data_IF_544271917950
#
_entry.id   IF_544271917950
#
_cell.length_a   1.000
_cell.length_b   1.000
_cell.length_c   1.000
_cell.angle_alpha   90.00
_cell.angle_beta   90.00
_cell.angle_gamma   90.00
#
_symmetry.space_group_name_H-M   'P 1'
#
loop_
_entity.id
_entity.type
_entity.pdbx_description
1 polymer ?
#
# COMPACT_ATOMS: atom_id res chain seq x y z
N UNK A 1 3.66 30.60 2.21
CA UNK A 1 2.71 30.98 3.29
C UNK A 1 3.76 30.82 4.44
N UNK A 2 3.95 31.61 5.27
CA UNK A 2 4.66 31.36 6.93
C UNK A 2 3.72 30.95 7.61
N UNK A 3 3.96 29.49 8.31
CA UNK A 3 3.28 28.81 9.64
C UNK A 3 3.45 29.86 10.58
N UNK A 4 1.91 29.70 11.38
CA UNK A 4 1.90 30.11 12.67
C UNK A 4 0.79 28.83 13.07
N UNK A 5 1.48 29.05 14.72
CA UNK A 5 0.79 28.08 15.48
C UNK A 5 -0.31 28.37 16.31
N UNK A 6 -1.09 28.69 15.93
CA UNK A 6 -2.60 29.37 16.19
C UNK A 6 -3.91 28.49 16.06
N UNK A 7 -4.62 29.16 16.98
CA UNK A 7 -6.27 28.12 16.12
C UNK A 7 -6.90 29.09 15.16
N UNK A 8 -6.17 30.44 14.81
CA UNK A 8 -6.51 31.76 14.10
C UNK A 8 -6.28 30.75 12.26
N UNK A 9 -4.69 30.61 12.48
CA UNK A 9 -4.67 30.35 11.15
C UNK A 9 -5.43 29.04 10.66
N UNK A 10 -5.30 27.76 11.73
CA UNK A 10 -5.65 26.47 11.46
C UNK A 10 -7.29 26.76 10.86
N UNK A 11 -8.00 27.81 11.38
CA UNK A 11 -9.65 27.96 11.01
C UNK A 11 -9.23 28.80 9.49
N UNK A 12 -8.39 29.65 9.50
CA UNK A 12 -7.86 30.44 7.98
C UNK A 12 -7.69 29.15 6.89
N UNK A 13 -6.41 27.87 7.21
CA UNK A 13 -6.34 26.84 6.09
C UNK A 13 -7.67 26.01 5.94
N UNK A 14 -8.73 26.06 6.59
CA UNK A 14 -9.61 25.10 6.63
C UNK A 14 -10.52 25.86 5.87
N UNK A 15 -10.69 27.19 6.02
CA UNK A 15 -11.91 27.63 5.33
C UNK A 15 -11.49 28.18 3.55
N UNK A 16 -9.91 27.66 3.49
CA UNK A 16 -9.29 27.67 2.07
C UNK A 16 -9.56 26.66 1.59
N UNK A 17 -9.36 25.39 1.98
CA UNK A 17 -9.32 24.19 1.72
C UNK A 17 -10.20 23.95 0.69
N UNK A 18 -10.12 23.18 -0.32
CA UNK A 18 -11.23 22.94 -1.33
C UNK A 18 -11.88 21.77 -1.08
N UNK A 19 -11.08 20.95 -0.40
CA UNK A 19 -11.63 19.54 -0.10
C UNK A 19 -12.29 19.68 1.06
N UNK A 20 -12.27 20.83 1.81
CA UNK A 20 -13.47 20.84 2.93
C UNK A 20 -14.87 20.14 2.97
N UNK A 21 -15.31 20.33 1.53
CA UNK A 21 -17.01 19.94 1.24
C UNK A 21 -17.21 18.25 1.38
N UNK A 22 -16.09 17.63 1.15
CA UNK A 22 -16.06 16.56 0.76
C UNK A 22 -16.01 15.51 2.38
N UNK A 23 -15.27 16.45 3.27
CA UNK A 23 -15.82 15.87 5.10
C UNK A 23 -17.64 15.73 5.25
N UNK A 24 -18.17 16.06 4.52
CA UNK A 24 -19.60 15.40 5.07
C UNK A 24 -19.89 14.39 4.14
N UNK A 25 -19.17 13.81 3.63
CA UNK A 25 -19.79 12.70 2.63
C UNK A 25 -19.46 11.34 3.67
N UNK A 26 -18.60 11.59 4.92
CA UNK A 26 -18.16 10.25 5.77
C UNK A 26 -18.85 10.45 6.56
N UNK A 27 -18.98 9.21 7.35
CA UNK A 27 -19.31 9.00 8.91
C UNK A 27 -18.58 9.20 10.22
N UNK A 28 -18.84 10.13 10.92
CA UNK A 28 -17.37 10.22 12.24
C UNK A 28 -17.80 9.61 13.27
N UNK A 29 -16.86 9.01 13.98
CA UNK A 29 -17.00 8.53 15.06
C UNK A 29 -17.71 9.23 16.06
N UNK A 30 -18.33 8.72 16.84
CA UNK A 30 -18.91 10.23 18.15
C UNK A 30 -18.65 9.99 19.03
N UNK A 31 -17.55 10.90 19.61
CA UNK A 31 -17.30 11.03 21.64
C UNK A 31 -17.92 11.82 22.29
N UNK A 32 -18.29 11.39 23.34
CA UNK A 32 -19.33 12.88 23.77
C UNK A 32 -20.18 13.47 22.56
N UNK A 33 -21.13 12.81 22.37
CA UNK A 33 -22.13 13.54 21.29
C UNK A 33 -21.15 14.52 20.11
N UNK A 34 -19.99 14.36 20.22
CA UNK A 34 -19.11 15.33 19.01
C UNK A 34 -18.60 14.28 17.94
N UNK A 35 -17.53 14.51 16.81
CA UNK A 35 -17.31 13.89 16.01
C UNK A 35 -16.03 14.30 16.57
N UNK A 36 -15.39 12.95 16.47
CA UNK A 36 -13.91 12.49 16.87
C UNK A 36 -13.29 13.04 15.56
N UNK A 37 -11.98 13.55 16.64
CA UNK A 37 -10.68 14.03 16.07
C UNK A 37 -9.85 12.31 15.44
N UNK A 38 -10.10 12.35 13.62
CA UNK A 38 -9.82 10.86 13.53
C UNK A 38 -8.71 11.59 12.41
N UNK A 39 -7.33 10.97 13.10
CA UNK A 39 -6.07 10.92 12.33
C UNK A 39 -5.64 9.52 11.77
N UNK A 40 -6.51 8.29 11.84
CA UNK A 40 -5.87 7.19 11.78
C UNK A 40 -6.62 6.40 10.07
N UNK A 41 -6.54 7.56 9.43
CA UNK A 41 -7.12 6.82 8.07
C UNK A 41 -6.46 6.31 6.80
N UNK A 42 -5.00 6.16 7.52
CA UNK A 42 -4.23 5.20 7.16
C UNK A 42 -3.96 3.89 7.54
N UNK A 43 -4.84 3.87 8.63
CA UNK A 43 -4.74 2.12 8.88
C UNK A 43 -6.29 1.58 8.62
N UNK A 44 -7.43 2.74 8.57
CA UNK A 44 -8.66 2.32 8.04
C UNK A 44 -9.72 3.89 8.08
N UNK A 45 -9.83 3.86 6.94
CA UNK A 45 -10.58 5.01 6.18
C UNK A 45 -11.97 5.36 7.28
N UNK A 46 -12.60 6.62 7.10
CA UNK A 46 -13.68 6.54 7.78
C UNK A 46 -15.01 6.28 6.82
N UNK A 47 -16.06 5.63 6.81
CA UNK A 47 -17.14 5.30 6.10
C UNK A 47 -18.00 6.13 5.45
N UNK A 48 -17.37 5.91 4.01
CA UNK A 48 -18.22 7.11 3.10
C UNK A 48 -19.69 6.52 3.41
N UNK A 49 -20.51 7.84 3.35
CA UNK A 49 -22.16 7.79 3.55
C UNK A 49 -22.48 6.81 2.60
N UNK A 50 -22.21 6.51 1.00
CA UNK A 50 -22.95 6.23 -0.04
C UNK A 50 -22.18 4.56 0.19
N UNK A 51 -21.57 3.93 1.28
CA UNK A 51 -21.19 2.66 1.09
C UNK A 51 -22.33 1.66 1.25
N UNK A 52 -22.95 1.98 2.23
CA UNK A 52 -23.85 1.36 2.51
C UNK A 52 -25.38 0.71 1.60
N UNK A 53 -25.27 1.98 0.70
CA UNK A 53 -26.63 1.81 -0.70
C UNK A 53 -25.52 1.10 -1.64
N UNK A 54 -24.28 1.01 -2.06
CA UNK A 54 -23.74 0.34 -3.13
C UNK A 54 -23.52 -1.12 -2.51
N UNK A 55 -23.46 -1.56 -1.49
CA UNK A 55 -24.01 -2.80 -0.80
C UNK A 55 -25.08 -3.78 -0.99
N UNK A 56 -26.14 -2.57 -0.66
CA UNK A 56 -27.62 -3.10 -0.64
C UNK A 56 -28.05 -3.08 -2.24
N UNK A 57 -27.16 -2.43 -3.50
CA UNK A 57 -27.78 -2.26 -4.09
C UNK A 57 -26.87 -4.08 -4.96
N UNK A 58 -26.01 -4.13 -4.88
CA UNK A 58 -25.59 -5.61 -4.89
C UNK A 58 -26.11 -6.68 -4.56
N UNK A 59 -26.95 -6.52 -3.25
CA UNK A 59 -27.68 -7.82 -2.34
C UNK A 59 -28.81 -7.99 -2.98
N UNK A 60 -29.42 -6.88 -3.47
CA UNK A 60 -30.73 -6.85 -3.95
C UNK A 60 -30.70 -7.21 -5.19
N UNK A 61 -29.65 -6.87 -6.43
CA UNK A 61 -29.30 -7.38 -7.47
C UNK A 61 -29.32 -9.01 -7.74
N UNK A 62 -28.49 -9.94 -6.00
CA UNK A 62 -28.23 -10.89 -5.67
C UNK A 62 -29.88 -11.49 -5.41
N UNK A 63 -30.69 -10.94 -4.84
CA UNK A 63 -31.74 -11.31 -4.41
C UNK A 63 -32.74 -11.57 -5.53
N UNK A 64 -32.30 -10.72 -6.78
CA UNK A 64 -33.38 -10.81 -7.70
C UNK A 64 -32.85 -11.28 -8.89
N UNK A 65 -31.60 -11.76 -8.94
CA UNK A 65 -31.15 -12.49 -10.69
C UNK A 65 -30.53 -13.32 -10.32
N UNK A 66 -29.61 -13.80 -9.05
CA UNK A 66 -28.95 -14.75 -8.64
C UNK A 66 -27.90 -15.09 -9.87
N UNK A 67 -27.72 -16.12 -10.32
CA UNK A 67 -26.20 -16.47 -11.26
C UNK A 67 -26.67 -15.24 -12.43
N UNK A 68 -27.62 -14.79 -13.16
CA UNK A 68 -27.88 -14.00 -13.96
C UNK A 68 -26.95 -12.53 -13.34
N UNK A 69 -27.21 -12.36 -12.28
CA UNK A 69 -26.30 -10.90 -11.73
C UNK A 69 -24.90 -10.81 -12.24
N UNK A 70 -24.23 -11.96 -12.95
CA UNK A 70 -23.18 -11.96 -13.64
C UNK A 70 -22.95 -10.88 -14.57
N UNK A 71 -24.25 -10.50 -15.81
CA UNK A 71 -24.27 -10.08 -16.74
C UNK A 71 -25.41 -9.43 -16.64
N UNK A 72 -26.50 -9.42 -15.81
CA UNK A 72 -27.95 -8.75 -15.73
C UNK A 72 -27.78 -7.44 -14.72
N UNK A 73 -27.19 -7.73 -13.90
CA UNK A 73 -26.80 -6.15 -12.65
C UNK A 73 -26.96 -5.01 -13.35
N UNK A 74 -26.95 -3.88 -12.71
CA UNK A 74 -27.08 -2.41 -12.84
C UNK A 74 -25.70 -2.19 -12.96
N UNK A 75 -24.74 -3.48 -12.53
CA UNK A 75 -23.52 -3.17 -12.23
C UNK A 75 -22.88 -4.74 -12.48
N UNK A 76 -22.98 -5.62 -13.70
CA UNK A 76 -22.51 -6.59 -14.02
C UNK A 76 -21.32 -7.16 -13.33
N UNK A 77 -21.31 -8.39 -12.58
CA UNK A 77 -19.91 -8.66 -12.13
C UNK A 77 -18.86 -9.23 -12.45
N UNK A 78 -19.54 -9.78 -13.65
CA UNK A 78 -18.19 -10.67 -14.34
C UNK A 78 -16.78 -9.57 -14.53
N UNK A 79 -17.02 -7.86 -14.98
CA UNK A 79 -15.82 -7.31 -15.40
C UNK A 79 -15.98 -6.55 -14.15
N UNK A 80 -16.32 -6.44 -13.17
CA UNK A 80 -16.90 -5.50 -11.79
C UNK A 80 -15.50 -5.41 -11.17
N UNK A 81 -14.51 -5.25 -11.20
CA UNK A 81 -12.76 -4.89 -11.22
C UNK A 81 -12.12 -4.34 -12.58
N UNK A 82 -12.49 -4.32 -13.39
CA UNK A 82 -12.25 -3.22 -14.63
C UNK A 82 -12.88 -2.24 -14.24
N UNK A 83 -14.07 -1.61 -13.67
CA UNK A 83 -14.94 -0.23 -13.42
C UNK A 83 -13.46 0.27 -12.54
N UNK A 84 -12.89 0.38 -12.00
CA UNK A 84 -11.74 1.14 -11.36
C UNK A 84 -10.58 1.50 -11.36
N UNK A 85 -10.32 0.52 -12.63
CA UNK A 85 -8.94 0.63 -13.37
C UNK A 85 -8.28 2.75 -14.01
N UNK A 86 -9.59 2.74 -14.57
CA UNK A 86 -9.34 4.12 -15.00
C UNK A 86 -9.03 5.60 -13.71
N UNK A 87 -10.05 5.10 -12.52
CA UNK A 87 -10.14 6.22 -11.26
C UNK A 87 -8.91 6.00 -10.81
N UNK A 88 -8.48 4.66 -10.64
CA UNK A 88 -7.22 4.04 -9.53
C UNK A 88 -6.16 4.65 -10.32
N UNK A 89 -5.58 4.00 -11.85
CA UNK A 89 -4.40 4.60 -12.63
C UNK A 89 -4.17 6.18 -12.21
N UNK A 90 -4.94 6.80 -11.80
CA UNK A 90 -4.68 8.52 -11.10
C UNK A 90 -4.59 8.58 -10.11
N UNK A 91 -4.81 7.82 -9.47
CA UNK A 91 -4.22 7.89 -7.90
C UNK A 91 -2.88 7.41 -7.51
N UNK A 92 -2.66 6.50 -8.34
CA UNK A 92 -1.44 5.60 -8.23
C UNK A 92 -0.41 5.75 -9.43
N UNK A 93 -0.84 6.73 -10.18
CA UNK A 93 0.00 6.66 -11.03
C UNK A 93 0.27 6.10 -12.23
N UNK A 94 -0.38 5.34 -12.94
CA UNK A 94 -0.14 3.92 -13.57
C UNK A 94 -1.10 3.97 -14.78
N UNK A 95 -0.94 3.40 -15.84
CA UNK A 95 -1.92 3.27 -16.94
C UNK A 95 -2.85 2.06 -16.49
N UNK A 96 -4.45 2.37 -16.65
CA UNK A 96 -5.67 1.73 -16.87
C UNK A 96 -5.05 0.10 -16.84
N UNK A 97 -4.04 -0.42 -17.53
CA UNK A 97 -3.72 -2.22 -18.12
C UNK A 97 -3.02 -2.35 -17.08
N UNK A 98 -2.28 -1.44 -16.05
CA UNK A 98 -1.61 -2.18 -15.36
C UNK A 98 -2.15 -2.14 -13.59
N UNK A 99 -3.22 -1.44 -13.63
CA UNK A 99 -3.79 -1.53 -12.67
C UNK A 99 -5.26 -3.11 -12.23
N UNK A 100 -5.03 -3.77 -11.32
CA UNK A 100 -5.62 -5.12 -10.82
C UNK A 100 -6.64 -4.59 -9.62
N UNK A 101 -7.89 -4.65 -9.53
CA UNK A 101 -8.45 -4.43 -7.57
C UNK A 101 -8.70 -5.88 -8.20
N UNK A 102 -8.27 -6.63 -6.52
CA UNK A 102 -8.38 -7.50 -6.21
C UNK A 102 -8.43 -8.08 -4.67
N UNK A 103 -8.40 -8.83 -3.78
CA UNK A 103 -8.09 -9.48 -2.58
C UNK A 103 -7.55 -8.09 -1.79
N UNK A 104 -7.17 -8.93 -0.22
CA UNK A 104 -6.55 -7.32 0.84
C UNK A 104 -4.88 -7.88 0.48
N UNK A 105 -4.24 -6.58 1.30
CA UNK A 105 -3.19 -6.50 1.38
C UNK A 105 -2.57 -7.96 1.07
N UNK A 106 -2.81 -8.49 2.23
CA UNK A 106 -2.02 -9.76 2.72
C UNK A 106 -1.65 -10.71 1.50
N UNK A 107 -3.06 -10.86 1.20
CA UNK A 107 -3.50 -12.22 0.12
C UNK A 107 -2.43 -11.38 -1.13
N UNK A 108 -2.98 -9.76 -2.17
CA UNK A 108 -2.14 -9.83 -2.84
C UNK A 108 -0.52 -9.86 -2.91
N UNK A 109 0.00 -9.78 -1.42
CA UNK A 109 1.63 -9.68 -1.45
C UNK A 109 1.85 -10.94 -1.30
N UNK A 110 1.22 -12.29 -0.84
CA UNK A 110 1.76 -13.47 -1.58
C UNK A 110 1.41 -14.07 -2.60
N UNK A 111 0.33 -13.22 -3.58
CA UNK A 111 -0.08 -13.58 -4.88
C UNK A 111 1.30 -12.98 -5.50
N UNK A 112 1.13 -11.96 -5.18
CA UNK A 112 2.68 -10.86 -5.97
C UNK A 112 3.91 -11.69 -6.18
N UNK A 113 4.33 -12.42 -4.64
CA UNK A 113 5.53 -13.33 -4.28
C UNK A 113 5.64 -14.27 -5.32
N UNK A 114 4.39 -14.81 -5.10
CA UNK A 114 4.36 -16.48 -6.59
C UNK A 114 4.88 -15.31 -7.96
N UNK A 115 4.56 -14.95 -8.30
CA UNK A 115 4.81 -14.08 -9.29
C UNK A 115 6.33 -13.78 -9.41
N UNK A 116 6.64 -12.83 -8.85
CA UNK A 116 8.13 -11.75 -8.56
C UNK A 116 9.05 -12.63 -7.74
N UNK A 117 9.00 -13.53 -6.74
CA UNK A 117 9.58 -13.68 -5.88
C UNK A 117 10.50 -15.21 -6.44
N UNK A 118 11.10 -15.51 -7.20
CA UNK A 118 11.70 -16.72 -8.17
C UNK A 118 13.01 -16.71 -7.58
N UNK A 119 13.46 -17.59 -6.52
CA UNK A 119 14.50 -17.51 -6.38
C UNK A 119 15.23 -18.77 -6.97
N UNK A 120 16.53 -18.37 -7.27
CA UNK A 120 17.94 -19.46 -7.61
C UNK A 120 18.83 -19.55 -6.60
N UNK A 121 19.27 -20.47 -6.85
CA UNK A 121 20.87 -20.86 -6.23
C UNK A 121 21.71 -19.96 -5.82
N UNK A 122 21.93 -18.73 -7.18
CA UNK A 122 22.66 -17.60 -7.18
C UNK A 122 21.62 -15.99 -6.58
N UNK A 123 20.64 -16.17 -6.61
CA UNK A 123 19.82 -15.12 -6.81
C UNK A 123 18.40 -15.31 -5.90
N UNK A 124 18.76 -14.93 -4.13
CA UNK A 124 17.43 -15.32 -3.72
C UNK A 124 17.00 -14.66 -2.88
N UNK A 125 18.08 -13.25 -2.46
CA UNK A 125 18.15 -12.41 -1.55
C UNK A 125 16.92 -11.66 -1.29
N UNK A 126 16.06 -11.06 -0.31
CA UNK A 126 15.23 -10.31 -0.35
C UNK A 126 15.43 -8.80 0.47
N UNK A 127 15.60 -7.80 -0.30
CA UNK A 127 16.00 -6.65 0.87
C UNK A 127 14.51 -5.63 1.23
N UNK A 128 14.08 -5.66 2.71
CA UNK A 128 13.49 -4.92 3.05
C UNK A 128 13.42 -4.14 4.07
N UNK A 129 12.70 -3.22 4.46
CA UNK A 129 13.28 -2.52 5.79
C UNK A 129 12.72 -3.04 7.35
N UNK A 130 13.65 -2.56 8.06
CA UNK A 130 13.76 -3.45 9.13
C UNK A 130 12.39 -2.82 9.99
N UNK A 131 11.69 -3.92 10.70
CA UNK A 131 10.24 -3.94 11.37
C UNK A 131 9.33 -2.90 10.16
N UNK A 132 9.30 -3.81 9.55
CA UNK A 132 8.63 -3.50 8.06
C UNK A 132 7.02 -3.83 8.85
N UNK A 133 5.99 -3.50 8.65
CA UNK A 133 4.43 -3.94 8.99
C UNK A 133 4.80 -5.20 9.25
N UNK A 134 3.68 -5.42 10.26
CA UNK A 134 4.22 -6.92 10.87
C UNK A 134 3.24 -8.16 9.76
N UNK A 135 2.12 -7.85 9.01
CA UNK A 135 2.07 -8.30 7.64
C UNK A 135 2.97 -9.01 6.87
N UNK A 136 4.15 -7.77 6.56
CA UNK A 136 5.04 -8.13 5.27
C UNK A 136 6.29 -8.88 5.59
N UNK A 137 6.45 -8.67 7.06
CA UNK A 137 7.24 -9.48 7.78
C UNK A 137 7.50 -10.59 7.60
N UNK A 138 6.14 -11.16 8.13
CA UNK A 138 5.13 -12.47 7.83
C UNK A 138 5.42 -13.17 6.60
N UNK A 139 4.66 -12.59 5.94
CA UNK A 139 4.50 -12.72 4.68
C UNK A 139 5.92 -13.43 3.68
N UNK A 140 6.83 -12.05 3.93
CA UNK A 140 8.37 -12.87 3.70
C UNK A 140 8.88 -13.61 4.51
N UNK A 141 9.27 -14.09 5.51
CA UNK A 141 9.59 -15.14 6.08
C UNK A 141 8.60 -16.11 5.48
N UNK A 142 7.59 -16.27 5.50
CA UNK A 142 6.48 -16.93 4.83
C UNK A 142 7.29 -17.81 3.62
N UNK A 143 7.26 -16.95 2.32
CA UNK A 143 7.51 -17.24 1.33
C UNK A 143 9.36 -17.61 1.27
N UNK A 144 9.93 -17.26 1.47
CA UNK A 144 11.45 -17.69 2.15
C UNK A 144 11.35 -19.01 2.10
N UNK A 145 11.03 -19.36 3.08
CA UNK A 145 10.74 -20.68 4.35
C UNK A 145 9.95 -21.63 3.08
N UNK A 146 8.60 -21.34 2.48
CA UNK A 146 7.81 -21.98 1.37
C UNK A 146 9.05 -22.39 0.26
N UNK A 147 10.01 -21.83 -0.63
CA UNK A 147 10.96 -22.11 -1.34
C UNK A 147 12.27 -23.10 -1.02
N UNK A 148 12.05 -23.28 0.72
CA UNK A 148 13.30 -24.03 1.34
C UNK A 148 14.55 -23.48 1.58
N UNK A 149 14.58 -21.73 1.82
CA UNK A 149 15.61 -21.06 2.30
C UNK A 149 15.15 -20.65 3.20
N UNK A 150 16.52 -20.64 4.06
CA UNK A 150 16.85 -19.59 5.68
C UNK A 150 16.36 -18.12 5.45
N UNK A 151 15.40 -17.56 6.13
CA UNK A 151 15.34 -16.25 6.35
C UNK A 151 15.95 -15.60 7.16
N UNK A 152 17.12 -16.59 7.69
CA UNK A 152 18.52 -15.65 8.63
C UNK A 152 19.38 -15.08 7.47
N UNK A 153 19.76 -16.03 6.41
CA UNK A 153 20.29 -15.98 5.24
C UNK A 153 19.80 -14.95 3.55
N UNK A 154 18.32 -15.11 3.63
CA UNK A 154 17.85 -14.70 2.53
C UNK A 154 16.90 -13.31 3.01
N UNK A 155 16.71 -13.05 4.13
CA UNK A 155 16.09 -11.86 4.16
C UNK A 155 17.35 -10.26 4.54
N UNK A 156 17.32 -9.48 3.92
CA UNK A 156 18.31 -8.85 4.10
C UNK A 156 17.66 -7.49 4.50
N UNK A 157 17.81 -6.76 6.16
CA UNK A 157 16.88 -6.03 6.23
C UNK A 157 17.48 -4.36 6.26
N UNK A 158 17.17 -3.51 5.54
CA UNK A 158 18.11 -2.23 5.49
C UNK A 158 17.87 -1.75 7.34
N UNK A 159 19.09 -0.93 7.62
CA UNK A 159 18.86 -0.51 8.99
C UNK A 159 18.97 1.17 8.84
N UNK A 160 18.32 1.41 10.30
CA UNK A 160 18.91 2.92 10.78
C UNK A 160 20.09 2.90 11.23
N UNK A 161 20.65 4.00 11.38
CA UNK A 161 22.09 4.75 11.67
C UNK A 161 21.55 4.78 13.31
N UNK A 162 22.55 4.40 14.44
CA UNK A 162 22.08 4.44 15.43
C UNK A 162 22.02 5.85 15.98
N UNK A 163 20.66 6.09 16.94
CA UNK A 163 20.17 7.27 17.24
C UNK A 163 19.36 7.72 16.00
N UNK A 164 19.41 7.41 14.88
CA UNK A 164 18.33 7.99 13.82
C UNK A 164 17.06 6.95 14.08
N UNK A 165 16.16 7.93 13.57
CA UNK A 165 14.60 7.33 13.45
C UNK A 165 13.91 6.99 11.72
N UNK A 166 14.93 7.39 11.00
CA UNK A 166 14.55 7.65 9.56
C UNK A 166 15.51 6.95 8.64
N UNK A 167 15.75 6.10 7.63
CA UNK A 167 16.75 5.61 7.25
C UNK A 167 17.36 6.73 6.23
N UNK A 168 18.21 6.39 5.96
CA UNK A 168 19.32 7.55 4.63
C UNK A 168 18.96 6.68 3.15
N UNK A 169 18.82 7.23 2.26
CA UNK A 169 19.02 6.92 1.16
C UNK A 169 20.16 6.68 0.60
N UNK A 170 21.59 6.91 0.92
CA UNK A 170 22.83 6.81 0.42
C UNK A 170 22.67 5.35 1.39
N UNK A 171 22.40 5.28 2.52
CA UNK A 171 22.40 3.29 2.79
C UNK A 171 22.05 2.00 2.20
N UNK A 172 20.40 3.07 1.64
CA UNK A 172 19.64 1.69 1.21
C UNK A 172 20.25 1.59 0.02
N UNK A 173 20.81 2.45 -1.07
CA UNK A 173 21.02 2.27 -2.27
C UNK A 173 23.10 1.27 -1.89
N UNK A 174 23.81 1.71 -1.00
CA UNK A 174 24.95 1.27 -0.68
C UNK A 174 24.64 -0.61 -0.45
N UNK A 175 24.13 -0.73 0.27
CA UNK A 175 22.91 -1.87 0.80
C UNK A 175 22.68 -2.44 -0.51
N UNK A 176 21.91 -1.97 -1.60
CA UNK A 176 21.29 -2.97 -2.70
C UNK A 176 22.92 -3.29 -3.90
N UNK A 177 23.77 -2.20 -3.65
CA UNK A 177 24.91 -2.79 -4.19
C UNK A 177 25.81 -3.46 -3.35
N UNK A 178 26.00 -3.81 -2.48
CA UNK A 178 26.67 -4.75 -1.61
C UNK A 178 25.93 -5.70 -1.94
N UNK A 179 24.59 -6.15 -1.67
CA UNK A 179 23.82 -7.79 -1.84
C UNK A 179 23.91 -7.58 -3.28
N UNK A 180 24.02 -6.95 -4.24
CA UNK A 180 24.05 -6.60 -5.98
C UNK A 180 23.38 -8.20 -6.77
N UNK A 181 23.80 -8.67 -7.06
CA UNK A 181 23.23 -10.09 -7.75
C UNK A 181 22.66 -11.18 -7.21
N UNK A 182 22.61 -11.58 -5.79
CA UNK A 182 21.87 -12.10 -5.15
C UNK A 182 20.76 -11.95 -4.76
N UNK A 183 20.12 -10.45 -4.93
CA UNK A 183 19.18 -10.10 -4.66
C UNK A 183 17.95 -10.44 -5.87
N UNK A 184 17.13 -10.77 -5.49
CA UNK A 184 15.51 -11.23 -6.61
C UNK A 184 14.83 -10.02 -5.99
N UNK A 185 14.70 -10.06 -4.91
CA UNK A 185 13.21 -8.83 -5.08
C UNK A 185 13.88 -7.68 -3.95
N UNK A 186 13.51 -6.39 -4.04
CA UNK A 186 13.49 -5.43 -3.23
C UNK A 186 11.66 -4.99 -3.04
N UNK A 187 11.34 -4.92 -1.60
CA UNK A 187 10.09 -4.98 -1.20
C UNK A 187 10.16 -4.03 -0.17
N UNK A 188 9.21 -2.92 -0.24
CA UNK A 188 9.55 -1.64 0.84
C UNK A 188 7.89 -1.06 0.83
N UNK A 189 7.88 -0.63 2.12
CA UNK A 189 6.65 0.17 2.44
C UNK A 189 7.21 1.51 1.33
N UNK A 190 6.12 1.94 0.75
CA UNK A 190 6.11 3.60 0.12
C UNK A 190 6.69 4.65 0.87
N UNK A 191 5.73 4.76 2.50
CA UNK A 191 5.92 5.26 3.26
C UNK A 191 6.53 4.87 4.53
N UNK A 192 7.03 4.68 5.62
CA UNK A 192 7.46 3.61 6.73
C UNK A 192 5.83 4.13 7.74
N UNK A 193 5.39 3.03 7.58
CA UNK A 193 3.89 3.34 8.88
C UNK A 193 4.24 4.03 10.13
N UNK A 194 5.68 3.87 10.94
CA UNK A 194 5.57 3.84 12.19
C UNK A 194 6.34 5.70 12.30
N UNK A 195 7.27 6.10 11.33
CA UNK A 195 8.06 6.98 11.38
C UNK A 195 7.02 8.31 10.07
N UNK A 196 6.80 7.74 9.18
CA UNK A 196 5.90 8.91 8.20
C UNK A 196 6.65 9.34 7.00
N UNK A 197 8.23 8.61 7.68
CA UNK A 197 9.17 9.17 6.32
C UNK A 197 8.84 8.62 4.57
N UNK A 198 8.77 8.87 3.94
CA UNK A 198 8.46 8.94 1.99
C UNK A 198 9.63 8.37 1.90
N UNK A 199 9.91 7.07 1.36
CA UNK A 199 10.99 7.08 0.18
C UNK A 199 11.23 7.34 -1.00
N UNK A 200 12.31 7.55 -1.75
CA UNK A 200 12.55 8.16 -2.71
C UNK A 200 12.66 7.11 -3.82
N UNK A 201 11.22 6.66 -3.93
CA UNK A 201 10.78 5.20 -4.71
C UNK A 201 11.72 4.86 -5.75
N UNK A 202 11.90 5.95 -6.55
CA UNK A 202 12.36 6.62 -7.65
C UNK A 202 13.60 6.02 -8.01
N UNK A 203 14.58 6.62 -7.08
CA UNK A 203 16.16 6.32 -7.00
C UNK A 203 16.50 4.76 -6.43
N UNK A 204 15.71 4.33 -5.89
CA UNK A 204 15.94 2.84 -5.37
C UNK A 204 15.28 2.14 -6.29
N UNK A 205 14.47 2.14 -7.17
CA UNK A 205 13.47 1.34 -7.92
C UNK A 205 14.88 1.19 -9.06
N UNK A 206 15.55 2.72 -9.56
CA UNK A 206 16.39 2.34 -10.47
C UNK A 206 17.92 1.52 -9.96
N UNK A 207 17.81 1.86 -8.77
CA UNK A 207 19.15 1.03 -8.76
C UNK A 207 18.60 -0.80 -8.44
N UNK A 208 17.50 -0.48 -7.50
CA UNK A 208 17.12 -2.23 -7.66
C UNK A 208 17.24 -2.77 -9.15
N UNK A 209 16.69 -2.23 -10.44
CA UNK A 209 16.61 -2.36 -11.74
C UNK A 209 18.17 -2.73 -11.91
N UNK A 210 19.11 -2.23 -11.69
CA UNK A 210 20.78 -1.83 -12.22
C UNK A 210 21.45 -3.23 -11.77
N UNK A 211 20.83 -3.94 -10.80
CA UNK A 211 21.53 -4.87 -10.31
C UNK A 211 20.36 -6.12 -11.02
N UNK A 212 19.29 -5.74 -11.18
CA UNK A 212 18.98 -7.24 -11.84
C UNK A 212 17.56 -7.54 -11.18
N UNK A 213 17.47 -6.74 -9.89
CA UNK A 213 15.90 -7.33 -8.95
C UNK A 213 15.42 -6.71 -9.17
N UNK A 214 13.88 -7.38 -8.87
CA UNK A 214 12.38 -7.07 -9.02
C UNK A 214 12.45 -5.89 -8.15
N UNK A 215 11.32 -4.91 -7.82
CA UNK A 215 11.29 -3.96 -7.25
C UNK A 215 9.97 -3.63 -6.59
N UNK A 216 9.69 -3.98 -5.63
CA UNK A 216 8.01 -4.22 -5.37
C UNK A 216 7.87 -2.48 -4.30
N UNK A 217 6.64 -2.14 -4.23
CA UNK A 217 6.65 -1.41 -3.50
C UNK A 217 5.02 -1.37 -2.32
N UNK A 218 5.20 -1.73 -1.41
CA UNK A 218 3.76 -1.48 -0.51
C UNK A 218 3.33 0.18 -0.34
N UNK A 219 2.03 0.28 -1.15
CA UNK A 219 1.27 2.02 -0.72
C UNK A 219 0.19 1.55 0.36
N UNK A 220 0.15 0.83 0.82
CA UNK A 220 -0.65 0.53 2.08
C UNK A 220 -0.77 2.05 2.95
#
# INVERSE_FOLDING_TARGET
MQFENSRLFAQQLDAKDPLAKYRNEFIFPQINNKNAIYFTGNSLGLQPKLAQSYVTEIMDDWGTLAVEGHFQAKKPWWDYHERFANQLSKVVGAKPTEITVMNTLTVNLHLMMVSFYRPTTKRYKIICEEKAFPSDQYMIASQVRFHGLNPEDAIVELKKRDGEHNFRTEDILAKIEEVGEECALILIGGVNYYTGQVFNMKTITEAGHKIGAFVGWDLA
#
